data_IF_118121349694
#
_entry.id   IF_118121349694
#
_cell.length_a   1.000
_cell.length_b   1.000
_cell.length_c   1.000
_cell.angle_alpha   90.00
_cell.angle_beta   90.00
_cell.angle_gamma   90.00
#
_symmetry.space_group_name_H-M   'P 1'
#
loop_
_entity.id
_entity.type
_entity.pdbx_description
1 polymer ?
#
# COMPACT_ATOMS: atom_id res chain seq x y z
N UNK A 1 -27.91 -43.66 24.31
CA UNK A 1 -26.78 -42.59 25.14
C UNK A 1 -26.58 -41.96 23.92
N UNK A 2 -27.21 -40.45 24.04
CA UNK A 2 -26.47 -39.40 23.02
C UNK A 2 -25.88 -38.65 23.74
N UNK A 3 -24.63 -38.37 23.10
CA UNK A 3 -23.37 -37.42 23.23
C UNK A 3 -23.55 -36.17 23.70
N UNK A 4 -23.90 -35.88 24.83
CA UNK A 4 -23.13 -34.17 25.56
C UNK A 4 -22.16 -33.70 24.24
N UNK A 5 -22.75 -32.85 23.27
CA UNK A 5 -21.56 -32.04 22.95
C UNK A 5 -21.18 -30.92 23.53
N UNK A 6 -20.47 -31.15 23.83
CA UNK A 6 -19.86 -30.01 24.96
C UNK A 6 -19.70 -28.46 24.43
N UNK A 7 -20.27 -27.24 24.61
CA UNK A 7 -20.17 -26.50 24.16
C UNK A 7 -18.77 -25.24 23.78
N UNK A 8 -18.27 -25.89 24.70
CA UNK A 8 -17.40 -24.89 25.76
C UNK A 8 -16.26 -23.96 24.81
N UNK A 9 -15.93 -23.61 23.82
CA UNK A 9 -15.14 -22.58 23.31
C UNK A 9 -15.92 -21.49 22.21
N UNK A 10 -17.19 -21.72 21.79
CA UNK A 10 -17.45 -20.65 20.71
C UNK A 10 -18.06 -19.71 21.65
N UNK A 11 -19.10 -19.81 23.13
CA UNK A 11 -19.46 -18.95 23.95
C UNK A 11 -18.75 -18.37 24.74
N UNK A 12 -17.29 -18.17 24.41
CA UNK A 12 -16.53 -17.08 25.70
C UNK A 12 -16.33 -15.89 24.66
N UNK A 13 -16.56 -15.78 23.49
CA UNK A 13 -16.55 -14.71 22.44
C UNK A 13 -17.53 -14.38 22.50
N UNK A 14 -18.91 -14.41 23.16
CA UNK A 14 -20.17 -14.31 23.40
C UNK A 14 -20.22 -12.60 24.59
N UNK A 15 -20.33 -11.98 24.38
CA UNK A 15 -20.53 -11.03 25.79
C UNK A 15 -21.20 -11.48 26.30
N UNK A 16 -21.57 -11.28 27.98
CA UNK A 16 -21.93 -11.89 28.73
C UNK A 16 -23.57 -12.25 28.80
N UNK A 17 -23.65 -11.64 28.35
CA UNK A 17 -25.75 -10.83 27.67
C UNK A 17 -26.12 -12.19 26.51
N UNK A 18 -25.27 -12.68 25.78
CA UNK A 18 -25.46 -13.09 24.95
C UNK A 18 -24.80 -15.05 24.98
N UNK A 19 -24.49 -15.31 26.08
CA UNK A 19 -24.60 -16.34 26.62
C UNK A 19 -25.79 -17.48 26.33
N UNK A 20 -25.79 -18.73 25.63
CA UNK A 20 -27.04 -19.52 26.11
C UNK A 20 -27.08 -19.82 27.95
N UNK A 21 -28.71 -19.77 27.77
CA UNK A 21 -28.87 -20.40 29.29
C UNK A 21 -29.14 -22.05 29.14
N UNK A 22 -28.59 -22.47 29.88
CA UNK A 22 -28.74 -24.17 30.09
C UNK A 22 -30.07 -24.68 29.70
N UNK A 23 -30.17 -25.33 28.79
CA UNK A 23 -31.87 -25.96 28.75
C UNK A 23 -32.35 -26.60 29.72
N UNK A 24 -33.74 -27.18 29.90
CA UNK A 24 -34.29 -27.15 30.81
C UNK A 24 -35.24 -29.26 30.16
N UNK A 25 -34.59 -29.70 30.57
CA UNK A 25 -34.08 -31.24 29.87
C UNK A 25 -35.55 -31.84 29.41
N UNK A 26 -36.64 -31.24 30.48
CA UNK A 26 -37.80 -31.73 30.81
C UNK A 26 -39.10 -31.18 29.61
N UNK A 27 -38.60 -30.12 29.15
CA UNK A 27 -39.42 -29.07 27.78
C UNK A 27 -38.51 -29.35 26.61
N UNK A 28 -38.92 -29.91 25.48
CA UNK A 28 -38.39 -29.57 23.89
C UNK A 28 -38.13 -28.56 23.63
N UNK A 29 -38.89 -27.67 24.08
CA UNK A 29 -39.17 -26.14 23.24
C UNK A 29 -37.20 -25.41 24.26
N UNK A 30 -37.11 -25.58 24.78
CA UNK A 30 -35.84 -25.01 25.74
C UNK A 30 -34.88 -25.65 25.16
N UNK A 31 -34.94 -26.83 24.67
CA UNK A 31 -33.75 -27.62 24.26
C UNK A 31 -33.57 -27.17 23.30
N UNK A 32 -34.74 -27.18 22.04
CA UNK A 32 -34.70 -26.37 20.76
C UNK A 32 -34.14 -25.45 20.38
N UNK A 33 -34.41 -24.17 21.41
CA UNK A 33 -34.07 -22.91 21.36
C UNK A 33 -32.37 -22.81 21.54
N UNK A 34 -31.98 -23.89 22.91
CA UNK A 34 -30.56 -23.67 23.04
C UNK A 34 -29.88 -24.02 22.24
N UNK A 35 -29.79 -24.94 21.37
CA UNK A 35 -29.27 -25.98 20.25
C UNK A 35 -29.39 -25.19 19.04
N UNK A 36 -30.23 -23.97 19.05
CA UNK A 36 -30.89 -23.23 17.66
C UNK A 36 -28.98 -22.04 18.10
N UNK A 37 -29.93 -21.44 19.47
CA UNK A 37 -28.75 -20.02 19.82
C UNK A 37 -27.30 -20.77 19.74
N UNK A 38 -26.96 -22.55 20.11
CA UNK A 38 -25.88 -22.57 19.66
C UNK A 38 -25.26 -22.63 18.12
N UNK A 39 -26.01 -22.86 17.28
CA UNK A 39 -25.98 -23.03 15.96
C UNK A 39 -25.63 -21.29 15.45
N UNK A 40 -26.49 -20.51 15.96
CA UNK A 40 -26.77 -18.72 15.10
C UNK A 40 -24.57 -18.63 16.28
N UNK A 41 -24.97 -18.75 17.39
CA UNK A 41 -23.15 -18.25 18.06
C UNK A 41 -22.45 -18.86 17.31
N UNK A 42 -21.62 -20.07 16.37
CA UNK A 42 -21.56 -20.43 15.61
C UNK A 42 -21.05 -19.54 14.43
N UNK A 43 -21.90 -19.18 13.94
CA UNK A 43 -22.32 -18.54 12.63
C UNK A 43 -22.17 -17.33 12.88
N UNK A 44 -22.31 -16.67 14.32
CA UNK A 44 -21.82 -15.28 14.35
C UNK A 44 -20.29 -15.17 14.75
N UNK A 45 -19.85 -16.16 15.39
CA UNK A 45 -18.32 -16.33 15.25
C UNK A 45 -17.50 -16.53 13.95
N UNK A 46 -17.75 -16.90 13.26
CA UNK A 46 -17.39 -16.97 11.84
C UNK A 46 -17.04 -15.85 11.05
N UNK A 47 -18.17 -15.58 11.34
CA UNK A 47 -18.46 -13.65 10.53
C UNK A 47 -17.60 -12.72 10.99
N UNK A 48 -17.37 -12.55 12.43
CA UNK A 48 -16.83 -12.07 12.91
C UNK A 48 -14.67 -12.38 12.69
N UNK A 49 -14.78 -13.69 12.51
CA UNK A 49 -13.33 -14.03 11.82
C UNK A 49 -13.44 -13.66 10.56
N UNK A 50 -14.29 -13.52 9.82
CA UNK A 50 -14.30 -13.14 8.36
C UNK A 50 -13.64 -11.77 8.37
N UNK A 51 -14.86 -10.93 9.39
CA UNK A 51 -14.43 -9.62 9.08
C UNK A 51 -13.28 -9.15 9.81
N UNK A 52 -12.47 -9.76 10.64
CA UNK A 52 -11.12 -9.45 11.23
C UNK A 52 -9.82 -9.76 10.15
N UNK A 53 -10.22 -10.79 9.18
CA UNK A 53 -9.60 -10.95 8.09
C UNK A 53 -9.42 -10.10 7.08
N UNK A 54 -10.76 -9.58 6.88
CA UNK A 54 -11.00 -8.34 5.69
C UNK A 54 -10.23 -7.30 6.58
N UNK A 55 -10.64 -7.41 7.40
CA UNK A 55 -9.79 -5.65 7.95
C UNK A 55 -8.13 -5.73 8.14
N UNK A 56 -7.82 -6.57 8.83
CA UNK A 56 -6.64 -7.11 8.61
C UNK A 56 -6.10 -6.68 6.92
N UNK A 57 -6.66 -7.59 6.09
CA UNK A 57 -6.07 -7.15 4.77
C UNK A 57 -6.30 -5.96 4.20
N UNK A 58 -7.21 -4.99 4.34
CA UNK A 58 -7.74 -3.44 4.09
C UNK A 58 -6.15 -2.74 4.91
N UNK A 59 -5.87 -3.01 6.04
CA UNK A 59 -5.11 -2.28 6.79
C UNK A 59 -3.71 -2.68 5.77
N UNK A 60 -3.22 -3.79 5.11
CA UNK A 60 -1.83 -3.67 4.37
C UNK A 60 -2.07 -3.23 3.30
N UNK A 61 -3.00 -3.13 2.28
CA UNK A 61 -4.06 -2.37 1.24
C UNK A 61 -3.21 -1.39 1.57
N UNK A 62 -3.72 -0.17 2.75
CA UNK A 62 -3.60 1.01 3.04
C UNK A 62 -1.95 1.03 3.27
N UNK A 63 -1.35 0.56 3.69
CA UNK A 63 -0.14 0.87 3.81
C UNK A 63 0.83 0.25 2.81
N UNK A 64 0.73 -0.26 1.74
CA UNK A 64 1.02 -0.53 0.27
C UNK A 64 0.35 0.79 -0.46
N UNK A 65 -0.28 1.56 -0.20
CA UNK A 65 -0.90 2.33 -1.16
C UNK A 65 -0.18 4.05 -0.28
N UNK A 66 0.48 3.89 0.38
CA UNK A 66 1.32 4.85 1.28
C UNK A 66 2.93 4.99 0.85
N UNK A 67 3.15 4.02 0.91
CA UNK A 67 4.30 3.42 -0.02
C UNK A 67 4.82 3.74 -1.21
N UNK A 68 3.73 3.17 -1.99
CA UNK A 68 3.62 3.96 -3.47
C UNK A 68 3.44 5.45 -3.61
N UNK A 69 2.41 5.94 -2.48
CA UNK A 69 2.53 7.67 -2.84
C UNK A 69 3.86 7.91 -2.66
N UNK A 70 4.64 8.09 -2.04
CA UNK A 70 6.47 8.04 -1.85
C UNK A 70 6.99 7.88 -3.00
N UNK A 71 7.07 6.71 -3.52
CA UNK A 71 7.35 6.33 -4.76
C UNK A 71 7.07 7.03 -5.54
N UNK A 72 5.84 7.69 -5.83
CA UNK A 72 4.98 9.10 -7.06
C UNK A 72 5.64 10.03 -6.88
N UNK A 73 6.09 10.37 -5.53
CA UNK A 73 6.36 11.73 -4.96
C UNK A 73 8.04 11.98 -5.49
N UNK A 74 8.82 10.41 -4.97
CA UNK A 74 10.13 10.54 -5.97
C UNK A 74 10.19 10.45 -7.28
N UNK A 75 9.43 10.26 -7.59
CA UNK A 75 8.77 9.91 -9.50
C UNK A 75 8.94 11.75 -9.88
N UNK A 76 8.35 12.55 -9.16
CA UNK A 76 8.28 13.88 -9.52
C UNK A 76 9.76 14.51 -9.56
N UNK A 77 9.83 14.55 -8.32
CA UNK A 77 11.63 15.40 -7.74
C UNK A 77 12.36 14.37 -8.85
N UNK A 78 12.41 13.25 -9.69
CA UNK A 78 13.70 13.02 -10.37
C UNK A 78 13.02 13.80 -11.46
N UNK A 79 11.90 13.75 -12.22
CA UNK A 79 11.56 14.27 -13.47
C UNK A 79 11.86 15.77 -13.24
N UNK A 80 12.16 16.45 -12.49
CA UNK A 80 12.12 17.99 -11.72
C UNK A 80 13.88 17.96 -12.08
N UNK A 81 14.51 17.16 -11.82
CA UNK A 81 16.00 17.21 -11.69
C UNK A 81 16.95 16.69 -12.90
N UNK A 82 16.12 16.18 -13.46
CA UNK A 82 16.14 15.85 -15.15
C UNK A 82 16.48 16.92 -15.88
N UNK A 83 15.01 17.44 -15.66
CA UNK A 83 14.69 18.87 -16.38
C UNK A 83 15.63 19.69 -16.65
N UNK A 84 16.01 19.90 -15.28
CA UNK A 84 17.39 20.92 -14.67
C UNK A 84 18.53 20.62 -15.32
N UNK A 85 19.26 19.36 -15.17
CA UNK A 85 20.32 18.72 -16.01
C UNK A 85 20.21 19.11 -17.04
N UNK A 86 18.68 18.52 -18.06
CA UNK A 86 18.47 18.64 -19.39
C UNK A 86 18.63 19.98 -19.93
N UNK A 87 18.34 21.06 -19.21
CA UNK A 87 18.84 23.12 -19.81
C UNK A 87 20.23 23.05 -19.57
N UNK A 88 20.58 22.72 -18.63
CA UNK A 88 22.03 22.74 -17.93
C UNK A 88 22.92 22.65 -18.76
N UNK A 89 22.57 20.91 -19.75
CA UNK A 89 23.53 20.55 -20.49
C UNK A 89 23.60 20.81 -21.52
N UNK A 90 22.50 21.40 -22.46
CA UNK A 90 22.01 22.31 -23.56
C UNK A 90 22.67 23.79 -23.10
N UNK A 91 22.68 24.07 -22.58
CA UNK A 91 23.33 25.69 -21.91
C UNK A 91 24.92 25.35 -22.15
N UNK A 92 25.47 24.63 -21.80
CA UNK A 92 26.92 23.88 -21.66
C UNK A 92 27.33 23.88 -23.09
N UNK A 93 26.65 22.60 -23.81
CA UNK A 93 27.25 22.45 -25.10
C UNK A 93 26.46 24.28 -26.04
N UNK A 94 25.62 24.51 -26.03
CA UNK A 94 25.65 26.08 -27.00
C UNK A 94 27.24 26.94 -26.27
N UNK A 95 27.54 26.97 -25.04
CA UNK A 95 28.55 27.47 -24.75
C UNK A 95 29.86 27.21 -25.12
N UNK A 96 29.90 25.62 -25.26
CA UNK A 96 31.09 25.08 -25.80
C UNK A 96 31.26 25.35 -26.92
N UNK A 97 30.59 25.10 -28.00
CA UNK A 97 30.40 25.19 -29.41
C UNK A 97 30.53 26.88 -29.74
N UNK A 98 30.46 28.10 -29.28
CA UNK A 98 30.23 29.27 -29.40
C UNK A 98 31.92 29.99 -28.96
N UNK A 99 32.68 29.49 -27.95
CA UNK A 99 33.82 29.50 -27.60
C UNK A 99 35.05 29.02 -28.79
N UNK A 100 34.67 27.50 -28.85
CA UNK A 100 35.48 26.85 -30.08
C UNK A 100 35.27 27.70 -30.86
N UNK A 101 33.68 28.32 -31.78
CA UNK A 101 34.13 29.39 -32.97
C UNK A 101 35.33 30.30 -32.97
N UNK A 102 34.58 30.76 -31.50
CA UNK A 102 35.52 32.10 -31.21
C UNK A 102 37.22 32.19 -31.13
N UNK A 103 37.34 30.68 -30.94
CA UNK A 103 38.92 30.04 -31.11
C UNK A 103 39.56 29.90 -32.47
N UNK A 104 38.44 29.49 -33.44
CA UNK A 104 38.89 29.27 -34.62
C UNK A 104 38.91 30.23 -35.64
N UNK A 105 37.73 31.83 -35.11
CA UNK A 105 38.27 32.84 -36.12
C UNK A 105 39.51 33.51 -35.49
N UNK A 106 39.98 33.22 -34.27
CA UNK A 106 41.13 33.69 -33.52
C UNK A 106 42.53 33.36 -34.02
N UNK A 107 41.96 32.15 -34.53
CA UNK A 107 43.34 31.37 -35.24
C UNK A 107 43.48 31.29 -37.14
N UNK A 108 42.66 31.93 -37.08
CA UNK A 108 42.24 32.21 -38.85
C UNK A 108 42.98 33.35 -39.09
N UNK A 109 42.24 34.81 -37.97
CA UNK A 109 42.88 35.98 -38.16
C UNK A 109 44.35 35.80 -37.91
N UNK A 110 45.19 35.21 -37.20
CA UNK A 110 46.45 35.37 -36.76
C UNK A 110 47.19 34.45 -38.16
N UNK A 111 46.45 33.71 -38.93
CA UNK A 111 47.00 33.07 -40.06
C UNK A 111 47.66 34.05 -41.02
N UNK A 112 46.70 34.95 -40.88
CA UNK A 112 46.52 36.12 -42.49
C UNK A 112 47.06 37.05 -41.94
N UNK A 113 47.77 37.21 -40.68
CA UNK A 113 48.49 38.57 -40.35
C UNK A 113 49.71 37.98 -40.52
N UNK A 114 50.42 36.78 -40.38
CA UNK A 114 51.42 36.11 -40.76
C UNK A 114 52.14 36.19 -42.43
N UNK A 115 51.37 36.47 -43.67
CA UNK A 115 52.25 36.28 -44.51
C UNK A 115 52.45 37.64 -45.03
N UNK A 116 53.93 38.18 -44.83
CA UNK A 116 54.73 39.06 -45.29
C UNK A 116 54.74 38.40 -46.66
N UNK A 117 55.27 39.22 -47.53
CA UNK A 117 55.81 39.39 -49.09
C UNK A 117 57.46 39.49 -48.90
#
# INVERSE_FOLDING_TARGET
>A
METNSSPSHFFICLVNVLQPVPPCMSLRESVQVYKEHCRMAREFHHVKQEISVLEERKRKLLAELVEDEKVAVEIVRLEEEFQRLTEENRSLVTLHSERRQQLERLCLANQTSQDPS
#
